data_IF_987028843964
#
_entry.id   IF_987028843964
#
_cell.length_a   1.000
_cell.length_b   1.000
_cell.length_c   1.000
_cell.angle_alpha   90.00
_cell.angle_beta   90.00
_cell.angle_gamma   90.00
#
_symmetry.space_group_name_H-M   'P 1'
#
loop_
_entity.id
_entity.type
_entity.pdbx_description
1 polymer ?
#
# COMPACT_ATOMS: atom_id res chain seq x y z
N UNK A 1 5.31 -7.81 8.81
CA UNK A 1 5.72 -7.25 10.17
C UNK A 1 6.69 -7.30 10.58
N UNK A 2 7.23 -8.69 10.55
CA UNK A 2 8.54 -8.93 11.35
C UNK A 2 9.80 -8.03 11.24
N UNK A 3 9.90 -7.10 9.75
CA UNK A 3 11.00 -6.54 8.98
C UNK A 3 11.21 -5.39 9.56
N UNK A 4 10.43 -4.58 10.95
CA UNK A 4 10.81 -3.16 11.76
C UNK A 4 11.25 -3.37 12.85
N UNK A 5 11.45 -4.25 13.06
CA UNK A 5 12.44 -4.00 14.31
C UNK A 5 13.99 -3.74 14.47
N UNK A 6 14.33 -3.20 13.19
CA UNK A 6 15.72 -2.29 12.94
C UNK A 6 17.00 -3.31 12.48
N UNK A 7 16.50 -5.22 12.02
CA UNK A 7 16.92 -6.00 11.33
C UNK A 7 16.98 -6.38 10.16
N UNK A 8 17.94 -6.25 9.17
CA UNK A 8 17.26 -6.32 7.75
C UNK A 8 17.82 -8.06 7.64
N UNK A 9 16.80 -8.47 7.52
CA UNK A 9 17.01 -10.14 7.34
C UNK A 9 18.01 -10.29 5.54
N UNK A 10 19.21 -10.44 5.74
CA UNK A 10 19.71 -10.78 4.70
C UNK A 10 19.24 -12.15 3.93
N UNK A 11 19.26 -12.35 2.65
CA UNK A 11 19.19 -10.98 1.11
C UNK A 11 17.74 -10.78 1.26
N UNK A 12 17.08 -9.64 1.45
CA UNK A 12 15.93 -9.23 1.17
C UNK A 12 15.89 -9.74 -0.37
N UNK A 13 14.52 -10.31 -1.18
CA UNK A 13 14.07 -10.78 -2.20
C UNK A 13 13.16 -9.47 -2.36
N UNK A 14 13.68 -8.09 -3.67
CA UNK A 14 13.14 -7.44 -3.86
C UNK A 14 11.79 -7.60 -4.35
N UNK A 15 10.78 -6.91 -3.63
CA UNK A 15 9.44 -6.92 -4.09
C UNK A 15 9.61 -6.14 -5.75
N UNK A 16 8.60 -6.50 -6.52
CA UNK A 16 8.56 -5.91 -7.82
C UNK A 16 8.63 -4.11 -7.57
N UNK A 17 7.84 -4.07 -6.37
CA UNK A 17 7.42 -2.36 -6.75
C UNK A 17 8.63 -1.74 -5.83
N UNK A 18 9.48 -2.98 -5.50
CA UNK A 18 10.63 -2.39 -5.13
C UNK A 18 12.21 -2.12 -5.66
N UNK A 19 12.11 -3.13 -6.98
CA UNK A 19 12.68 -2.86 -8.13
C UNK A 19 12.64 -1.49 -8.92
N UNK A 20 11.10 -1.96 -9.28
CA UNK A 20 10.70 -0.37 -9.78
C UNK A 20 11.16 0.96 -9.31
N UNK A 21 11.56 0.67 -8.13
CA UNK A 21 11.72 2.48 -7.13
C UNK A 21 10.48 2.66 -6.60
N UNK A 22 9.31 1.59 -6.08
CA UNK A 22 7.99 1.81 -5.62
C UNK A 22 8.07 1.09 -4.34
N UNK A 23 9.30 1.41 -3.55
CA UNK A 23 9.15 0.80 -2.09
C UNK A 23 8.13 1.24 -1.28
N UNK A 24 8.95 1.00 0.21
CA UNK A 24 8.37 1.85 1.32
C UNK A 24 9.18 3.31 1.38
N UNK A 25 10.48 3.57 0.60
CA UNK A 25 10.77 4.58 0.31
C UNK A 25 10.55 5.01 -1.42
N UNK A 26 9.81 5.54 -2.21
CA UNK A 26 10.01 5.83 -3.06
C UNK A 26 10.85 6.78 -3.48
N UNK A 27 12.01 6.37 -4.78
CA UNK A 27 13.21 6.51 -5.53
C UNK A 27 12.50 7.23 -6.51
N UNK A 28 11.96 7.16 -7.71
CA UNK A 28 11.20 7.93 -8.52
C UNK A 28 9.58 7.76 -8.84
N UNK A 29 9.20 8.80 -9.46
CA UNK A 29 7.78 9.10 -9.76
C UNK A 29 7.74 8.42 -11.45
N UNK A 30 6.98 7.61 -11.84
CA UNK A 30 6.54 6.74 -13.20
C UNK A 30 5.48 8.05 -13.67
N UNK A 31 5.29 8.43 -14.63
CA UNK A 31 4.02 9.48 -15.34
C UNK A 31 4.43 9.26 -16.46
N UNK A 32 3.06 8.98 -17.09
CA UNK A 32 3.00 9.11 -18.71
C UNK A 32 4.22 8.35 -19.24
N UNK A 33 4.92 7.03 -18.90
CA UNK A 33 6.07 6.28 -19.75
C UNK A 33 7.26 6.83 -19.36
N UNK A 34 7.21 8.09 -18.36
CA UNK A 34 8.29 8.58 -17.93
C UNK A 34 9.03 8.24 -16.54
N UNK A 35 10.08 7.74 -16.23
CA UNK A 35 10.70 7.58 -14.98
C UNK A 35 11.45 8.83 -15.01
N UNK A 36 11.34 9.34 -13.42
CA UNK A 36 11.73 10.79 -12.89
C UNK A 36 11.69 10.60 -11.45
N UNK A 37 13.61 10.60 -10.75
CA UNK A 37 13.73 10.50 -9.97
C UNK A 37 13.52 11.69 -8.84
N UNK A 38 12.78 10.99 -7.84
CA UNK A 38 12.41 12.57 -6.75
C UNK A 38 13.76 12.58 -5.80
N UNK A 39 14.80 12.22 -5.92
CA UNK A 39 16.24 13.05 -5.41
C UNK A 39 16.65 12.70 -6.42
N UNK A 40 17.89 14.12 -6.28
CA UNK A 40 18.79 14.57 -7.13
C UNK A 40 20.22 13.22 -6.76
N UNK A 41 20.15 12.95 -5.93
CA UNK A 41 21.14 11.47 -5.02
C UNK A 41 20.44 10.44 -4.73
N UNK A 42 20.74 9.42 -4.25
CA UNK A 42 20.55 8.09 -3.49
C UNK A 42 20.43 8.56 -2.08
N UNK A 43 19.38 8.03 -1.64
CA UNK A 43 19.43 8.42 -0.12
C UNK A 43 20.71 7.34 0.55
N UNK A 44 20.87 7.97 1.93
CA UNK A 44 21.64 7.13 2.54
C UNK A 44 21.12 6.14 3.85
N UNK A 45 21.18 5.19 3.66
CA UNK A 45 20.82 3.89 5.04
C UNK A 45 20.17 5.00 6.39
N UNK A 46 20.86 5.77 6.76
CA UNK A 46 20.62 6.55 8.19
C UNK A 46 19.81 7.56 7.50
N UNK A 47 19.41 8.07 6.52
CA UNK A 47 18.19 9.23 6.12
C UNK A 47 17.06 8.16 5.77
N UNK A 48 17.20 6.90 5.28
CA UNK A 48 16.38 5.86 5.11
C UNK A 48 15.30 5.48 5.95
N UNK A 49 15.91 5.01 7.64
CA UNK A 49 15.91 4.95 8.94
C UNK A 49 14.95 5.96 9.34
N UNK A 50 16.05 6.79 9.54
CA UNK A 50 14.80 8.54 10.13
C UNK A 50 13.94 8.32 9.57
N UNK A 51 13.12 8.29 8.27
CA UNK A 51 11.89 8.66 7.72
C UNK A 51 11.09 7.39 8.06
N UNK A 52 11.52 6.42 8.33
CA UNK A 52 10.69 5.23 8.77
C UNK A 52 10.47 5.48 10.18
N UNK A 53 11.69 5.70 11.13
CA UNK A 53 11.43 5.94 12.49
C UNK A 53 10.38 7.00 12.56
N UNK A 54 10.56 8.50 12.02
CA UNK A 54 9.86 9.62 12.13
C UNK A 54 8.79 9.41 11.55
N UNK A 55 8.19 9.24 10.16
CA UNK A 55 6.73 8.98 9.86
C UNK A 55 6.30 7.60 9.45
N UNK A 56 6.94 6.76 9.50
CA UNK A 56 6.35 5.32 8.92
C UNK A 56 5.96 4.39 10.48
N UNK A 57 7.00 4.72 11.65
CA UNK A 57 6.31 3.28 12.75
C UNK A 57 5.50 4.49 13.48
N UNK A 58 5.25 5.82 14.00
CA UNK A 58 4.72 6.57 14.67
C UNK A 58 3.01 6.20 13.84
N UNK A 59 2.92 6.75 12.78
CA UNK A 59 1.40 6.19 11.83
C UNK A 59 0.98 4.91 11.58
N UNK A 60 2.13 4.07 11.73
CA UNK A 60 1.59 2.73 11.98
C UNK A 60 1.39 1.83 13.31
N UNK A 61 2.23 2.64 14.25
CA UNK A 61 1.61 2.49 16.17
C UNK A 61 0.53 2.98 16.26
N UNK A 62 0.25 3.98 15.92
CA UNK A 62 -1.35 4.94 16.02
C UNK A 62 -2.91 4.08 15.18
N UNK A 63 -2.36 3.09 13.94
CA UNK A 63 -3.27 2.58 13.40
C UNK A 63 -3.31 1.41 14.28
N UNK A 64 -2.34 0.73 14.29
CA UNK A 64 -2.43 -0.59 15.52
C UNK A 64 -2.99 -0.59 16.42
N UNK A 65 -2.95 0.83 17.40
CA UNK A 65 -3.59 1.05 18.31
C UNK A 65 -5.17 1.04 18.26
N UNK A 66 -5.52 1.86 17.70
CA UNK A 66 -7.22 2.34 16.82
C UNK A 66 -7.71 0.89 16.37
N UNK A 67 -6.81 0.13 16.03
CA UNK A 67 -7.70 -1.55 15.38
C UNK A 67 -7.66 -2.31 16.70
N UNK A 68 -6.60 -1.98 17.95
CA UNK A 68 -6.69 -3.13 18.80
C UNK A 68 -7.67 -2.50 19.61
N UNK A 69 -7.90 -1.13 19.72
CA UNK A 69 -9.04 -0.62 20.83
C UNK A 69 -10.15 -1.17 20.25
N UNK A 70 -10.73 -1.09 18.89
CA UNK A 70 -11.99 -1.20 18.24
C UNK A 70 -12.08 -2.46 18.41
N UNK A 71 -11.52 -3.63 18.31
CA UNK A 71 -11.27 -4.95 18.74
C UNK A 71 -11.76 -5.20 20.31
N UNK A 72 -11.18 -4.40 21.25
CA UNK A 72 -11.50 -4.78 22.57
C UNK A 72 -12.70 -4.07 22.57
N UNK A 73 -13.02 -3.52 22.47
CA UNK A 73 -14.62 -2.66 22.58
C UNK A 73 -15.88 -3.32 21.89
N UNK A 74 -15.47 -3.97 20.75
CA UNK A 74 -16.69 -4.09 19.88
C UNK A 74 -16.77 -5.14 19.39
N UNK A 75 -15.58 -6.34 19.72
CA UNK A 75 -15.31 -7.91 19.31
C UNK A 75 -14.47 -8.08 17.62
N UNK A 76 -15.08 -6.82 16.88
CA UNK A 76 -14.57 -6.75 15.76
C UNK A 76 -13.69 -5.58 15.37
N UNK A 77 -13.54 -5.43 13.71
CA UNK A 77 -12.92 -3.93 13.06
C UNK A 77 -13.02 -4.05 11.67
N UNK A 78 -13.70 -3.29 11.40
CA UNK A 78 -13.24 -3.04 9.60
C UNK A 78 -12.21 -2.12 9.05
N UNK A 79 -11.36 -2.07 8.86
CA UNK A 79 -10.74 -1.40 8.37
C UNK A 79 -10.42 -0.99 7.09
N UNK A 80 -10.75 0.16 6.29
CA UNK A 80 -10.67 0.32 4.67
C UNK A 80 -9.51 1.50 4.55
N UNK A 81 -9.24 1.10 3.44
CA UNK A 81 -7.70 1.60 3.29
C UNK A 81 -7.99 3.03 1.84
N UNK A 82 -8.64 3.95 1.89
CA UNK A 82 -9.51 4.69 0.72
C UNK A 82 -7.93 5.17 -0.12
N UNK A 83 -7.93 5.13 -1.13
CA UNK A 83 -7.25 6.16 -2.33
C UNK A 83 -7.38 6.10 -3.55
N UNK A 84 -6.69 6.69 -4.06
CA UNK A 84 -6.98 6.94 -5.40
C UNK A 84 -5.74 6.27 -6.37
N UNK A 85 -6.56 5.82 -7.61
CA UNK A 85 -5.37 4.96 -8.52
C UNK A 85 -5.59 5.67 -10.22
N UNK A 86 -4.31 5.99 -10.36
CA UNK A 86 -4.24 6.86 -12.05
C UNK A 86 -4.57 6.11 -13.01
N UNK A 87 -5.60 6.87 -13.90
CA UNK A 87 -6.46 6.37 -15.21
C UNK A 87 -5.40 5.45 -15.82
N UNK A 88 -4.12 5.85 -16.44
CA UNK A 88 -3.71 5.27 -16.60
C UNK A 88 -2.52 4.44 -16.08
N UNK A 89 -2.75 3.74 -15.03
CA UNK A 89 -2.18 2.32 -14.23
C UNK A 89 -1.99 1.10 -14.84
N UNK A 90 -2.52 1.07 -16.09
CA UNK A 90 -1.87 0.01 -16.96
C UNK A 90 -0.83 -0.09 -17.84
N UNK A 91 -0.95 1.33 -18.80
CA UNK A 91 0.14 1.74 -19.37
C UNK A 91 1.35 1.42 -18.38
N UNK A 92 1.80 2.46 -17.06
CA UNK A 92 2.19 2.63 -15.74
C UNK A 92 2.95 1.54 -15.70
N UNK A 93 1.81 -0.01 -15.75
CA UNK A 93 2.55 -1.02 -15.22
C UNK A 93 3.22 -2.10 -16.71
N UNK A 94 3.17 -1.39 -17.56
CA UNK A 94 3.66 -2.16 -18.86
C UNK A 94 2.72 -3.40 -19.34
N UNK A 95 1.14 -3.03 -18.87
CA UNK A 95 0.12 -4.45 -19.09
C UNK A 95 -0.69 -4.06 -20.41
N UNK A 96 -1.07 -4.82 -20.69
CA UNK A 96 -2.04 -4.65 -21.78
C UNK A 96 -3.39 -4.05 -21.19
N UNK A 97 -3.53 -2.65 -22.32
CA UNK A 97 -4.82 -1.86 -21.85
C UNK A 97 -5.91 -2.87 -21.63
N UNK A 98 -6.65 -2.58 -20.24
CA UNK A 98 -8.32 -3.21 -19.62
C UNK A 98 -8.92 -1.85 -19.61
N UNK A 99 -9.87 -1.68 -19.32
CA UNK A 99 -10.56 -1.01 -19.07
C UNK A 99 -10.58 -1.12 -17.52
N UNK A 100 -10.59 0.47 -17.16
CA UNK A 100 -10.13 0.13 -15.94
C UNK A 100 -11.65 0.33 -14.99
N UNK A 101 -12.18 -0.41 -13.88
CA UNK A 101 -13.39 -0.14 -13.11
C UNK A 101 -12.92 1.25 -12.79
N UNK A 102 -14.13 1.85 -12.37
CA UNK A 102 -14.12 2.91 -11.34
C UNK A 102 -13.96 2.52 -9.74
N UNK A 103 -14.17 1.67 -9.51
CA UNK A 103 -14.00 1.22 -8.14
C UNK A 103 -13.28 -0.24 -8.09
N UNK A 104 -11.83 -0.32 -7.66
CA UNK A 104 -11.14 -1.46 -7.25
C UNK A 104 -11.07 -2.26 -5.91
N UNK A 105 -11.94 -3.52 -5.61
CA UNK A 105 -11.51 -3.91 -4.37
C UNK A 105 -9.82 -4.37 -4.13
N UNK A 106 -9.44 -3.98 -3.22
CA UNK A 106 -8.16 -5.43 -2.40
C UNK A 106 -8.46 -5.91 -1.25
N UNK A 107 -8.72 -7.15 -1.50
CA UNK A 107 -8.78 -8.03 -0.43
C UNK A 107 -6.98 -9.15 0.09
N UNK A 108 -6.31 -8.64 -1.16
CA UNK A 108 -5.09 -9.49 -0.73
C UNK A 108 -5.18 -10.96 -1.20
N UNK A 109 -6.24 -11.38 -1.84
CA UNK A 109 -6.70 -13.09 -2.19
C UNK A 109 -7.32 -13.18 -1.10
N UNK A 110 -8.59 -12.97 -0.48
CA UNK A 110 -9.12 -13.07 0.39
C UNK A 110 -8.13 -13.56 1.84
N UNK A 111 -7.39 -13.24 2.25
CA UNK A 111 -6.58 -12.83 3.34
C UNK A 111 -6.74 -11.78 4.61
N UNK A 112 -7.23 -10.59 3.81
CA UNK A 112 -7.53 -9.30 4.58
C UNK A 112 -8.76 -9.05 5.43
N UNK A 113 -9.55 -9.55 5.09
CA UNK A 113 -11.09 -9.42 5.48
C UNK A 113 -11.95 -11.07 4.84
N UNK A 114 -12.74 -10.58 5.97
CA UNK A 114 -14.10 -11.95 5.27
C UNK A 114 -14.80 -11.59 3.98
N UNK A 115 -14.38 -12.40 3.27
CA UNK A 115 -15.03 -12.53 1.92
C UNK A 115 -17.06 -12.05 1.99
N UNK A 116 -17.69 -12.14 2.76
CA UNK A 116 -19.03 -11.51 3.05
C UNK A 116 -18.78 -9.72 2.88
N UNK A 117 -17.59 -9.04 3.88
CA UNK A 117 -17.76 -8.07 3.63
C UNK A 117 -16.96 -7.86 2.35
N UNK A 118 -16.81 -7.79 1.34
CA UNK A 118 -16.10 -7.47 0.06
C UNK A 118 -17.55 -7.47 -0.91
N UNK A 119 -18.14 -8.91 -0.73
CA UNK A 119 -19.06 -9.18 -1.39
C UNK A 119 -20.57 -7.86 -1.35
N UNK A 120 -20.57 -7.15 0.46
CA UNK A 120 -21.17 -6.07 0.61
C UNK A 120 -20.87 -5.19 0.69
N UNK A 121 -19.91 -4.61 0.09
CA UNK A 121 -19.05 -3.25 -0.20
C UNK A 121 -19.41 -3.58 -1.82
N UNK A 122 -19.59 -4.26 -2.67
CA UNK A 122 -19.32 -4.71 -3.73
C UNK A 122 -21.02 -4.51 -4.41
N UNK A 123 -21.73 -4.87 -3.77
CA UNK A 123 -23.12 -4.90 -3.83
C UNK A 123 -24.01 -3.44 -3.97
N UNK A 124 -23.02 -2.72 -2.44
CA UNK A 124 -23.66 -1.83 -2.13
C UNK A 124 -23.21 -0.37 -3.34
N UNK A 125 -21.45 -0.60 -3.98
CA UNK A 125 -21.51 0.20 -5.26
C UNK A 125 -22.14 0.00 -6.52
N UNK A 126 -22.15 -1.48 -6.65
CA UNK A 126 -23.30 -1.53 -7.72
C UNK A 126 -24.39 -1.02 -7.84
N UNK A 127 -25.31 -1.03 -6.44
CA UNK A 127 -26.46 -0.32 -6.44
C UNK A 127 -26.24 1.24 -6.58
N UNK A 128 -24.94 1.97 -6.38
CA UNK A 128 -25.20 3.12 -6.48
C UNK A 128 -25.08 3.97 -8.21
N UNK A 129 -25.32 2.57 -9.19
CA UNK A 129 -25.00 3.02 -10.26
C UNK A 129 -22.83 2.85 -10.98
#
# INVERSE_FOLDING_TARGET
>A
PAMLDGTWPEPLTPSVKTQQGLGLIWEKINQAGQSTPMYERKLSVAEVQQRIAHYWRPYHAELAKAIQWSMQRFGGVWHINLHSMPSDVYQRLGTPEKHLADFVLGDRDGTTCDPAFIHLIGDALQAQG
#
